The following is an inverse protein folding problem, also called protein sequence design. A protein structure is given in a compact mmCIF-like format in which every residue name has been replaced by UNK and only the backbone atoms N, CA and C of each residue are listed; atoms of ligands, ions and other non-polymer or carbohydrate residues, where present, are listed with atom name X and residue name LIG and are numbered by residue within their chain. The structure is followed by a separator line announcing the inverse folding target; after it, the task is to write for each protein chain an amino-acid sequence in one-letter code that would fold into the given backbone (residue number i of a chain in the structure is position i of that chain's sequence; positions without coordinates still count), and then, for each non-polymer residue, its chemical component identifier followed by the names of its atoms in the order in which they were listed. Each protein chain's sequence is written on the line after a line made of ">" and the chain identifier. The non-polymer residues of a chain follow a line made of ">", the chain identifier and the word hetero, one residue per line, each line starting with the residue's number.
data_IF_046181907658
#
_entry.id   IF_046181907658
#
_cell.length_a   1.000
_cell.length_b   1.000
_cell.length_c   1.000
_cell.angle_alpha   90.00
_cell.angle_beta   90.00
_cell.angle_gamma   90.00
#
_symmetry.space_group_name_H-M   'P 1'
#
loop_
_entity.id
_entity.type
_entity.pdbx_description
1 polymer ?
#
# COMPACT_ATOMS: atom_id res chain seq x y z
N UNK A 1 -15.50 -23.41 17.09
CA UNK A 1 -14.63 -22.48 16.88
C UNK A 1 -15.67 -21.11 17.28
N UNK A 2 -15.67 -20.66 18.16
CA UNK A 2 -16.01 -18.78 18.58
C UNK A 2 -15.09 -17.78 18.66
N UNK A 3 -14.67 -16.81 17.37
CA UNK A 3 -14.12 -15.97 16.54
C UNK A 3 -14.13 -15.37 17.71
N UNK A 4 -13.11 -14.95 18.77
CA UNK A 4 -12.71 -14.21 20.05
C UNK A 4 -12.31 -12.55 19.10
N UNK A 5 -12.45 -11.39 19.18
CA UNK A 5 -12.33 -10.25 18.81
C UNK A 5 -11.45 -9.29 20.04
N UNK A 6 -10.73 -8.82 19.74
CA UNK A 6 -10.24 -7.68 20.18
C UNK A 6 -11.15 -7.19 21.27
N UNK A 7 -10.13 -6.30 22.11
CA UNK A 7 -11.18 -5.56 23.25
C UNK A 7 -12.37 -6.34 24.16
N UNK A 8 -12.05 -7.23 24.52
CA UNK A 8 -13.48 -8.12 24.79
C UNK A 8 -14.76 -7.93 24.48
N UNK A 9 -14.52 -7.64 22.99
CA UNK A 9 -15.60 -7.72 21.51
C UNK A 9 -16.29 -9.05 21.20
N UNK A 10 -17.60 -9.36 21.33
CA UNK A 10 -18.24 -10.55 20.89
C UNK A 10 -18.25 -10.08 19.83
N UNK A 11 -18.39 -11.66 18.75
CA UNK A 11 -18.39 -11.50 17.26
C UNK A 11 -20.26 -10.80 17.05
N UNK A 12 -21.06 -11.14 17.97
CA UNK A 12 -22.80 -10.70 18.00
C UNK A 12 -22.35 -9.38 17.76
N UNK A 13 -21.57 -8.92 18.42
CA UNK A 13 -21.37 -7.22 18.68
C UNK A 13 -21.20 -6.41 17.21
N UNK A 14 -20.97 -7.22 16.31
CA UNK A 14 -20.49 -7.15 14.54
C UNK A 14 -22.17 -6.61 14.04
N UNK A 15 -22.96 -7.49 14.71
CA UNK A 15 -24.63 -7.46 14.24
C UNK A 15 -25.41 -6.52 15.10
N UNK A 16 -24.92 -5.80 15.57
CA UNK A 16 -25.83 -4.71 16.96
C UNK A 16 -25.56 -3.71 16.92
N UNK A 17 -26.01 -2.66 16.68
CA UNK A 17 -25.79 -1.36 17.32
C UNK A 17 -24.94 -0.85 18.22
N UNK A 18 -25.50 -1.53 19.26
CA UNK A 18 -24.73 -1.01 20.63
C UNK A 18 -22.97 -1.42 20.23
N UNK A 19 -23.27 -2.95 19.53
CA UNK A 19 -21.38 -3.47 19.71
C UNK A 19 -20.82 -2.46 18.63
N UNK A 20 -21.93 -2.35 17.12
CA UNK A 20 -21.10 -1.13 16.47
C UNK A 20 -20.51 0.07 16.91
N UNK A 21 -21.38 0.56 17.75
CA UNK A 21 -21.05 2.20 18.38
C UNK A 21 -19.65 1.89 19.41
N UNK A 22 -19.56 0.83 20.26
CA UNK A 22 -18.38 0.68 20.92
C UNK A 22 -16.81 0.24 19.74
N UNK A 23 -17.41 -0.38 19.04
CA UNK A 23 -16.26 -0.62 18.06
C UNK A 23 -15.82 0.92 17.61
N UNK A 24 -16.83 1.63 17.15
CA UNK A 24 -16.64 2.59 16.59
C UNK A 24 -15.80 3.82 17.76
N UNK A 25 -16.64 3.56 19.11
CA UNK A 25 -15.86 4.79 20.44
C UNK A 25 -13.97 4.39 20.05
N UNK A 26 -13.78 2.57 20.04
CA UNK A 26 -12.39 2.10 20.61
C UNK A 26 -11.77 2.63 19.21
N UNK A 27 -12.26 2.96 17.66
CA UNK A 27 -11.62 3.40 16.77
C UNK A 27 -11.39 4.66 16.71
N UNK A 28 -11.92 5.52 17.57
CA UNK A 28 -11.79 6.98 17.51
C UNK A 28 -11.02 7.16 18.99
N UNK A 29 -10.83 6.35 19.82
CA UNK A 29 -9.97 6.65 20.97
C UNK A 29 -8.52 6.18 20.74
N UNK A 30 -8.20 5.36 19.73
CA UNK A 30 -7.14 4.71 18.92
C UNK A 30 -6.70 6.03 18.22
N UNK A 31 -7.80 6.40 16.86
CA UNK A 31 -7.40 7.27 16.01
C UNK A 31 -6.64 8.92 16.85
N UNK A 32 -7.34 9.03 18.37
CA UNK A 32 -7.06 9.94 18.17
C UNK A 32 -5.67 10.13 19.20
N UNK A 33 -5.08 8.76 20.12
CA UNK A 33 -3.90 8.68 20.47
C UNK A 33 -3.17 8.84 19.27
N UNK A 34 -2.43 7.87 18.39
CA UNK A 34 -2.03 7.60 17.06
C UNK A 34 -1.81 9.49 16.02
N UNK A 35 -2.90 9.86 15.88
CA UNK A 35 -3.64 11.07 14.73
C UNK A 35 -4.15 11.68 15.47
N UNK A 36 -4.10 12.24 16.29
CA UNK A 36 -4.72 13.47 16.71
C UNK A 36 -5.45 14.45 15.34
N UNK A 37 -4.66 15.04 14.63
CA UNK A 37 -5.90 15.87 13.76
C UNK A 37 -6.47 15.44 12.95
N UNK A 38 -5.88 13.96 12.52
CA UNK A 38 -6.97 13.27 11.45
C UNK A 38 -8.31 12.94 12.17
N UNK A 39 -8.34 12.60 13.76
CA UNK A 39 -9.01 12.47 14.49
C UNK A 39 -9.94 13.74 14.67
N UNK A 40 -9.99 14.54 14.54
CA UNK A 40 -10.17 16.03 14.89
C UNK A 40 -11.17 15.94 13.51
N UNK A 41 -10.65 16.05 11.98
CA UNK A 41 -11.14 16.00 10.70
C UNK A 41 -12.32 15.10 11.35
N UNK A 42 -12.48 13.98 11.71
CA UNK A 42 -12.99 12.87 11.39
C UNK A 42 -14.54 13.24 12.04
N UNK A 43 -13.94 14.10 13.60
CA UNK A 43 -15.26 14.27 14.38
C UNK A 43 -16.37 15.46 14.07
N UNK A 44 -15.03 16.56 12.68
CA UNK A 44 -16.03 17.78 12.34
C UNK A 44 -16.75 16.93 11.42
N UNK A 45 -16.51 16.35 10.37
CA UNK A 45 -16.80 15.63 9.74
C UNK A 45 -18.38 15.36 9.74
N UNK A 46 -18.40 14.36 10.90
CA UNK A 46 -19.48 13.39 11.36
C UNK A 46 -20.00 14.42 11.91
N UNK A 47 -19.66 15.82 12.97
CA UNK A 47 -21.08 16.91 13.38
C UNK A 47 -21.73 17.07 11.97
N UNK A 48 -20.79 17.74 11.24
CA UNK A 48 -21.22 18.67 9.46
C UNK A 48 -22.54 17.65 9.31
N UNK A 49 -22.29 16.43 9.09
CA UNK A 49 -23.34 15.33 8.57
C UNK A 49 -24.97 15.23 9.61
N UNK A 50 -24.57 15.35 10.74
CA UNK A 50 -25.19 15.20 11.89
C UNK A 50 -25.91 16.52 11.64
N UNK A 51 -25.65 17.39 11.62
CA UNK A 51 -26.51 18.89 11.50
C UNK A 51 -26.88 18.91 9.86
N UNK A 52 -27.27 18.05 8.78
CA UNK A 52 -27.76 17.67 7.52
C UNK A 52 -26.96 17.88 6.63
N UNK A 53 -25.76 18.48 6.87
CA UNK A 53 -24.88 18.83 5.80
C UNK A 53 -24.22 18.16 5.09
N UNK A 54 -23.66 18.26 3.75
CA UNK A 54 -22.47 17.20 3.40
C UNK A 54 -20.95 17.95 2.96
N UNK A 55 -20.25 17.08 2.84
CA UNK A 55 -18.87 17.39 2.80
C UNK A 55 -18.94 17.52 1.13
N UNK A 56 -18.14 19.00 0.88
CA UNK A 56 -17.59 18.24 -0.32
C UNK A 56 -16.88 17.20 -0.90
N UNK A 57 -17.22 16.33 -1.96
CA UNK A 57 -17.20 15.24 -2.67
C UNK A 57 -15.21 15.10 -2.52
N UNK A 58 -14.55 16.24 -2.65
CA UNK A 58 -13.07 16.38 -3.23
C UNK A 58 -12.57 16.10 -1.55
N UNK A 59 -13.48 16.92 -0.31
CA UNK A 59 -12.53 16.37 0.87
C UNK A 59 -13.34 15.48 1.11
N UNK A 60 -14.44 15.01 1.13
CA UNK A 60 -14.66 13.51 1.67
C UNK A 60 -13.83 12.76 0.86
N UNK A 61 -13.43 12.74 -0.16
CA UNK A 61 -12.43 11.63 -0.37
C UNK A 61 -11.16 11.48 -0.34
N UNK A 62 -10.70 13.04 0.27
CA UNK A 62 -9.07 13.16 0.36
C UNK A 62 -9.16 12.06 2.29
N UNK A 63 -9.91 12.89 2.56
CA UNK A 63 -10.89 12.29 4.49
C UNK A 63 -10.72 10.37 4.56
N UNK A 64 -11.57 10.05 3.34
CA UNK A 64 -11.34 8.70 3.40
C UNK A 64 -10.17 8.19 2.81
N UNK A 65 -9.26 8.85 2.23
CA UNK A 65 -7.66 8.13 1.48
C UNK A 65 -6.77 8.31 2.78
N UNK A 66 -7.15 9.20 3.86
CA UNK A 66 -6.25 9.16 5.04
C UNK A 66 -7.11 8.36 6.15
N UNK A 67 -8.13 8.26 6.06
CA UNK A 67 -8.93 7.01 7.12
C UNK A 67 -8.22 5.70 7.01
N UNK A 68 -8.47 5.33 5.70
CA UNK A 68 -8.37 4.07 5.18
C UNK A 68 -6.88 2.88 5.83
N UNK A 69 -5.86 3.76 5.54
CA UNK A 69 -4.83 3.08 6.89
C UNK A 69 -5.13 2.39 7.83
N UNK A 70 -5.54 3.66 8.35
CA UNK A 70 -5.88 3.39 9.92
C UNK A 70 -7.17 2.82 10.00
N UNK A 71 -7.82 2.80 9.50
CA UNK A 71 -9.01 1.98 9.51
C UNK A 71 -8.46 0.09 9.05
N UNK A 72 -7.93 -0.01 8.33
CA UNK A 72 -7.53 -0.91 8.01
C UNK A 72 -6.58 -2.16 9.22
N UNK A 73 -5.91 -0.74 9.62
CA UNK A 73 -5.03 -1.79 10.82
C UNK A 73 -5.30 -1.76 12.04
N UNK A 74 -6.38 -1.16 12.71
CA UNK A 74 -7.30 -1.14 13.48
C UNK A 74 -8.41 -2.66 13.00
N UNK A 75 -8.54 -3.12 11.83
CA UNK A 75 -9.86 -4.12 11.73
C UNK A 75 -9.04 -5.42 11.75
N UNK A 76 -7.21 -5.36 11.51
CA UNK A 76 -6.90 -6.51 11.99
C UNK A 76 -6.42 -6.43 12.92
N UNK A 77 -6.19 -5.65 13.57
CA UNK A 77 -5.84 -5.80 15.33
C UNK A 77 -7.34 -6.77 16.26
N UNK A 78 -8.39 -5.60 15.27
CA UNK A 78 -9.65 -6.40 15.73
C UNK A 78 -10.04 -8.20 16.06
N UNK A 79 -9.51 -8.23 14.78
CA UNK A 79 -9.59 -9.90 14.02
C UNK A 79 -8.65 -10.46 14.53
N UNK A 80 -7.60 -9.88 15.30
CA UNK A 80 -6.35 -10.62 15.53
C UNK A 80 -5.10 -11.05 14.36
N UNK A 81 -5.52 -10.48 13.28
CA UNK A 81 -4.43 -10.97 11.75
C UNK A 81 -3.48 -9.74 11.29
N UNK A 82 -3.33 -9.07 12.61
CA UNK A 82 -2.24 -8.01 12.18
C UNK A 82 -1.20 -8.22 11.50
N UNK A 83 -0.72 -9.45 11.91
CA UNK A 83 1.00 -9.69 11.48
C UNK A 83 0.47 -9.80 10.01
N UNK A 84 -0.22 -10.90 9.87
CA UNK A 84 -0.98 -11.40 8.73
C UNK A 84 -1.03 -10.17 7.50
N UNK A 85 -1.53 -9.46 7.93
CA UNK A 85 -1.81 -8.38 7.03
C UNK A 85 -0.33 -7.66 6.89
N UNK A 86 0.11 -7.33 7.64
CA UNK A 86 1.09 -6.36 7.56
C UNK A 86 2.68 -7.85 6.55
N UNK A 87 2.67 -9.10 6.87
CA UNK A 87 3.38 -9.82 6.10
C UNK A 87 2.67 -9.87 4.37
N UNK A 88 1.32 -9.34 4.14
CA UNK A 88 0.98 -9.32 3.28
C UNK A 88 1.49 -8.34 2.32
N UNK A 89 1.19 -7.04 3.19
CA UNK A 89 1.46 -5.86 2.59
C UNK A 89 2.87 -5.65 2.25
N UNK A 90 3.91 -6.30 2.83
CA UNK A 90 5.18 -6.10 2.76
C UNK A 90 5.45 -7.16 1.64
N UNK A 91 4.90 -7.79 1.08
CA UNK A 91 5.23 -8.71 0.09
C UNK A 91 4.30 -8.19 -0.76
N UNK A 92 3.52 -6.92 -0.96
CA UNK A 92 3.03 -6.41 -2.04
C UNK A 92 4.07 -5.31 -2.06
N UNK A 93 4.52 -4.31 -1.04
CA UNK A 93 5.57 -3.21 -1.10
C UNK A 93 6.61 -4.18 -2.12
N UNK A 94 7.24 -4.73 -1.82
CA UNK A 94 8.53 -5.69 -1.93
C UNK A 94 8.79 -5.89 -3.87
N UNK A 95 7.15 -5.81 -4.35
CA UNK A 95 6.82 -6.13 -5.84
C UNK A 95 6.71 -4.25 -6.36
N UNK A 96 6.79 -3.10 -5.53
CA UNK A 96 6.87 -2.01 -5.80
C UNK A 96 7.92 -1.34 -6.59
N UNK A 97 9.23 -2.34 -7.08
CA UNK A 97 10.14 -1.44 -7.61
C UNK A 97 10.09 -2.24 -9.30
N UNK A 98 9.18 -3.32 -9.77
CA UNK A 98 8.99 -3.66 -10.80
C UNK A 98 7.50 -2.75 -11.24
N UNK A 99 6.85 -2.19 -10.66
CA UNK A 99 6.02 -1.18 -11.33
C UNK A 99 7.14 0.24 -11.87
N UNK A 100 7.82 1.02 -10.87
CA UNK A 100 8.82 1.82 -10.85
C UNK A 100 9.82 1.56 -11.85
N UNK A 101 10.34 0.78 -12.53
CA UNK A 101 11.07 0.29 -13.16
C UNK A 101 10.68 -0.08 -14.62
N UNK A 102 9.31 -0.39 -14.65
CA UNK A 102 8.33 -0.34 -15.64
C UNK A 102 8.11 0.67 -16.46
N UNK A 103 7.74 2.01 -15.79
CA UNK A 103 7.47 3.38 -15.99
C UNK A 103 8.26 4.05 -16.49
N UNK A 104 9.55 4.05 -15.22
CA UNK A 104 10.27 5.24 -15.29
C UNK A 104 11.76 5.06 -16.02
N UNK A 105 11.96 3.82 -16.22
CA UNK A 105 13.44 3.15 -17.36
C UNK A 105 12.60 2.29 -18.35
N UNK A 106 11.59 1.87 -18.20
CA UNK A 106 11.56 1.26 -19.53
C UNK A 106 10.62 1.82 -20.33
N UNK A 107 9.73 2.74 -20.66
CA UNK A 107 8.52 3.35 -21.07
C UNK A 107 9.05 4.72 -21.46
N UNK A 108 9.93 5.50 -20.13
CA UNK A 108 10.50 6.96 -20.28
C UNK A 108 11.55 6.74 -20.71
N UNK A 109 12.80 5.95 -21.11
CA UNK A 109 13.96 5.63 -21.28
C UNK A 109 14.06 4.70 -22.45
N UNK A 110 14.49 3.19 -22.00
CA UNK A 110 14.87 2.30 -22.95
C UNK A 110 14.04 2.26 -23.88
N UNK A 111 12.51 2.51 -24.02
CA UNK A 111 11.80 2.11 -25.49
C UNK A 111 12.07 3.73 -26.38
N UNK A 112 12.61 4.96 -25.86
CA UNK A 112 12.38 5.78 -26.34
C UNK A 112 14.29 6.14 -27.00
N UNK A 113 14.92 5.09 -26.19
CA UNK A 113 16.64 5.29 -26.77
C UNK A 113 16.76 3.90 -28.05
N UNK A 114 16.44 3.17 -28.20
CA UNK A 114 16.18 1.63 -28.45
C UNK A 114 14.89 1.69 -29.65
N UNK A 115 15.56 1.40 -30.68
CA UNK A 115 14.36 0.73 -32.02
C UNK A 115 13.83 -0.42 -31.76
N UNK A 116 13.66 -0.98 -32.61
CA UNK A 116 13.31 -2.16 -32.70
C UNK A 116 14.28 -2.78 -33.76
N UNK A 117 14.48 -2.01 -34.91
CA UNK A 117 15.70 -1.88 -35.95
C UNK A 117 16.84 -2.42 -35.03
N UNK A 118 17.27 -1.33 -33.80
CA UNK A 118 18.63 -1.57 -33.03
C UNK A 118 18.56 -3.19 -32.18
N UNK A 119 17.61 -3.45 -32.38
CA UNK A 119 17.17 -4.75 -31.41
C UNK A 119 17.55 -6.30 -32.32
N UNK A 120 17.22 -5.45 -34.08
CA UNK A 120 17.83 -7.03 -34.95
C UNK A 120 18.64 -7.49 -34.67
N UNK A 121 18.40 -8.72 -34.33
CA UNK A 121 19.75 -9.89 -33.70
C UNK A 121 19.76 -10.16 -32.30
N UNK A 122 19.06 -8.90 -31.36
CA UNK A 122 19.39 -9.38 -30.21
C UNK A 122 19.55 -10.45 -29.27
N UNK A 123 20.31 -10.95 -29.01
CA UNK A 123 20.10 -12.40 -27.99
C UNK A 123 20.10 -12.00 -26.60
N UNK A 124 18.16 -11.88 -26.10
CA UNK A 124 17.68 -11.55 -25.28
C UNK A 124 18.29 -12.31 -24.11
N UNK A 125 18.22 -13.99 -24.25
CA UNK A 125 19.26 -15.01 -22.98
C UNK A 125 20.19 -14.32 -22.82
N UNK A 126 21.13 -14.09 -23.78
CA UNK A 126 22.58 -13.70 -23.35
C UNK A 126 22.93 -12.31 -22.39
N UNK A 127 21.87 -11.42 -22.71
CA UNK A 127 21.86 -10.31 -21.91
C UNK A 127 20.70 -10.35 -20.93
N UNK A 128 20.03 -11.33 -20.57
CA UNK A 128 20.04 -12.06 -19.21
C UNK A 128 20.98 -12.52 -18.51
N UNK A 129 21.92 -13.26 -19.11
CA UNK A 129 23.13 -14.05 -18.34
C UNK A 129 23.94 -13.09 -17.91
N UNK A 130 24.19 -12.23 -19.14
CA UNK A 130 25.39 -11.09 -19.01
C UNK A 130 24.47 -10.23 -17.30
N UNK A 131 23.30 -9.75 -17.59
CA UNK A 131 22.81 -9.05 -16.65
C UNK A 131 23.11 -10.09 -14.84
N UNK A 132 23.05 -11.23 -14.91
CA UNK A 132 22.71 -12.00 -13.92
C UNK A 132 23.96 -11.91 -13.05
N UNK A 133 24.82 -12.25 -14.09
CA UNK A 133 26.69 -12.65 -13.60
C UNK A 133 27.07 -10.86 -12.70
N UNK A 134 26.20 -9.56 -13.74
CA UNK A 134 27.03 -8.20 -13.23
C UNK A 134 26.29 -8.41 -11.95
N UNK A 135 24.97 -8.59 -11.43
CA UNK A 135 24.30 -8.59 -10.35
C UNK A 135 24.45 -9.68 -9.44
N UNK A 136 25.55 -10.49 -9.98
CA UNK A 136 25.92 -11.51 -8.89
C UNK A 136 25.12 -12.07 -8.53
N UNK A 137 24.34 -13.04 -9.42
CA UNK A 137 23.02 -13.86 -9.15
C UNK A 137 23.18 -14.70 -10.13
N UNK A 138 22.78 -15.87 -9.64
CA UNK A 138 22.77 -17.29 -10.42
C UNK A 138 22.31 -17.04 -11.73
N UNK A 139 20.94 -16.45 -11.69
CA UNK A 139 20.30 -16.52 -12.53
C UNK A 139 19.70 -15.24 -13.08
N UNK A 140 18.86 -14.66 -14.16
CA UNK A 140 18.16 -13.66 -14.04
C UNK A 140 16.78 -13.43 -13.31
N UNK A 141 17.03 -12.67 -12.22
CA UNK A 141 15.90 -12.28 -11.70
C UNK A 141 14.95 -11.02 -11.67
N UNK A 142 13.99 -10.86 -12.20
CA UNK A 142 13.42 -9.59 -12.42
C UNK A 142 13.38 -8.32 -11.35
N UNK A 143 12.77 -8.82 -9.99
CA UNK A 143 12.77 -7.66 -8.98
C UNK A 143 14.49 -7.05 -9.01
N UNK A 144 15.43 -7.78 -8.75
CA UNK A 144 16.70 -8.17 -8.51
C UNK A 144 17.41 -6.80 -9.32
N UNK A 145 17.16 -6.99 -10.69
CA UNK A 145 17.11 -6.17 -11.89
C UNK A 145 16.46 -4.69 -11.85
N UNK A 146 15.19 -4.36 -11.19
CA UNK A 146 14.18 -3.66 -11.08
C UNK A 146 14.88 -2.87 -9.58
N UNK A 147 15.59 -3.38 -8.82
CA UNK A 147 15.76 -2.84 -8.10
C UNK A 147 17.41 -1.80 -7.95
N UNK A 148 18.06 -2.42 -8.79
CA UNK A 148 19.37 -2.26 -9.10
C UNK A 148 19.71 -1.01 -10.13
N UNK A 149 18.57 -0.89 -11.36
CA UNK A 149 18.10 -0.47 -12.24
C UNK A 149 17.94 1.35 -11.37
N UNK A 150 16.99 1.06 -10.43
CA UNK A 150 16.66 2.26 -9.60
C UNK A 150 17.44 2.83 -8.95
N UNK A 151 18.34 2.26 -8.29
CA UNK A 151 19.42 2.45 -7.62
C UNK A 151 20.41 3.39 -8.45
N UNK A 152 20.81 3.05 -9.68
CA UNK A 152 21.27 3.44 -10.81
C UNK A 152 20.91 4.59 -11.31
N UNK A 153 19.51 4.69 -11.31
CA UNK A 153 18.52 5.82 -11.64
C UNK A 153 19.03 7.09 -10.84
N UNK A 154 19.02 6.68 -9.28
CA UNK A 154 19.17 7.44 -8.01
C UNK A 154 20.54 8.11 -7.94
N UNK A 155 21.70 7.70 -8.70
CA UNK A 155 22.81 7.78 -8.43
C UNK A 155 23.33 8.21 -9.91
N UNK A 156 22.11 8.21 -10.74
CA UNK A 156 22.57 9.38 -12.08
C UNK A 156 23.41 8.70 -13.40
N UNK A 157 23.47 7.77 -12.99
CA UNK A 157 24.09 6.71 -13.98
C UNK A 157 23.60 6.07 -15.11
N UNK A 158 21.98 6.23 -14.74
CA UNK A 158 21.49 5.47 -15.58
C UNK A 158 20.78 6.51 -16.64
#
# INVERSE_FOLDING_TARGET
>A
MTVQLAWNLRFEDLYHTDGLNRIDAQFAAELRSRHPDLANRLQAARAQVAAGDRLAPKDEAALLLDLAPQLDAFIGEMFGVAEELADLRARHAALEPLYKVKWKFVKRQAMLKVSIEDLAGFDGPAAEATLASRLGLPAFDELAFANAVLAWQDQGEA
#
